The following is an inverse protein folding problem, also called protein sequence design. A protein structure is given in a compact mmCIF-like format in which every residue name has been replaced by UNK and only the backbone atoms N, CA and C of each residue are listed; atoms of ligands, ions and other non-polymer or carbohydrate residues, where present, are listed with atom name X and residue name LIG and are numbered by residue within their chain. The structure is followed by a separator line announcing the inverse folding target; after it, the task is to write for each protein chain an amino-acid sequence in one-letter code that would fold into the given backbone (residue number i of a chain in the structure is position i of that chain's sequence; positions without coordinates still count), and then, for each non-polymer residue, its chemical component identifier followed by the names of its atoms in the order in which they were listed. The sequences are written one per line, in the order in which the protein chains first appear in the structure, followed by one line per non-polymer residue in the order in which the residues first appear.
data_IF_270197081393
#
_entry.id   IF_270197081393
#
_cell.length_a   1.000
_cell.length_b   1.000
_cell.length_c   1.000
_cell.angle_alpha   90.00
_cell.angle_beta   90.00
_cell.angle_gamma   90.00
#
_symmetry.space_group_name_H-M   'P 1'
#
loop_
_entity.id
_entity.type
_entity.pdbx_description
1 polymer ?
#
# COMPACT_ATOMS: atom_id res chain seq x y z
N UNK A 1 14.36 27.68 -23.68
CA UNK A 1 13.88 28.49 -22.07
C UNK A 1 14.22 27.23 -20.89
N UNK A 2 15.39 27.47 -20.61
CA UNK A 2 15.91 26.83 -19.44
C UNK A 2 15.20 26.88 -18.40
N UNK A 3 14.62 25.60 -18.00
CA UNK A 3 13.92 24.66 -16.41
C UNK A 3 14.49 23.82 -16.10
N UNK A 4 15.50 22.88 -17.41
CA UNK A 4 15.32 21.47 -16.92
C UNK A 4 17.09 21.29 -16.89
N UNK A 5 17.61 21.13 -16.03
CA UNK A 5 19.12 20.18 -15.67
C UNK A 5 19.34 20.33 -13.93
N UNK A 6 19.40 18.56 -14.24
CA UNK A 6 18.79 17.74 -14.17
C UNK A 6 17.99 16.22 -13.07
N UNK A 7 17.65 15.35 -13.26
CA UNK A 7 17.52 14.59 -12.78
C UNK A 7 18.75 13.23 -13.04
N UNK A 8 19.58 13.17 -12.73
CA UNK A 8 20.52 11.79 -13.03
C UNK A 8 20.04 10.89 -11.59
N UNK A 9 19.73 9.79 -11.13
CA UNK A 9 20.32 8.83 -10.95
C UNK A 9 20.13 7.53 -11.51
N UNK A 10 20.88 7.05 -12.37
CA UNK A 10 20.45 5.49 -12.84
C UNK A 10 20.82 4.73 -12.67
N UNK A 11 20.49 3.64 -12.19
CA UNK A 11 20.67 2.61 -11.22
C UNK A 11 21.90 1.44 -11.84
N UNK A 12 22.05 0.61 -11.15
CA UNK A 12 23.51 0.15 -11.11
C UNK A 12 24.79 0.48 -10.64
N UNK A 13 25.36 1.22 -11.48
CA UNK A 13 26.92 1.62 -11.26
C UNK A 13 27.27 3.23 -10.69
N UNK A 14 25.78 3.94 -10.19
CA UNK A 14 26.17 5.30 -9.67
C UNK A 14 26.72 4.59 -8.30
N UNK A 15 27.77 5.55 -8.64
CA UNK A 15 28.56 6.01 -6.95
C UNK A 15 27.72 6.36 -6.07
N UNK A 16 27.17 6.02 -4.76
CA UNK A 16 26.45 6.87 -3.20
C UNK A 16 26.37 7.86 -3.68
N UNK A 17 27.68 8.85 -3.86
CA UNK A 17 28.34 10.32 -4.14
C UNK A 17 27.17 11.13 -5.28
N UNK A 18 27.12 10.74 -6.26
CA UNK A 18 25.95 11.16 -7.23
C UNK A 18 24.23 10.69 -7.78
N UNK A 19 24.17 10.25 -6.45
CA UNK A 19 23.06 10.15 -5.97
C UNK A 19 21.96 11.24 -5.58
N UNK A 20 20.69 11.71 -6.30
CA UNK A 20 20.10 12.78 -5.92
C UNK A 20 19.12 12.71 -4.65
N UNK A 21 19.17 12.79 -3.83
CA UNK A 21 18.28 12.71 -2.82
C UNK A 21 16.80 13.63 -2.70
N UNK A 22 16.87 14.76 -3.89
CA UNK A 22 16.05 15.77 -3.79
C UNK A 22 15.40 15.47 -5.30
N UNK A 23 15.63 14.20 -5.96
CA UNK A 23 14.98 14.28 -6.97
C UNK A 23 13.65 14.85 -7.27
N UNK A 24 12.65 14.19 -6.44
CA UNK A 24 11.08 13.95 -5.96
C UNK A 24 10.53 15.51 -6.37
N UNK A 25 11.27 16.55 -5.81
CA UNK A 25 11.29 17.95 -6.04
C UNK A 25 11.09 18.37 -7.15
N UNK A 26 11.51 17.69 -8.72
CA UNK A 26 11.46 17.92 -10.02
C UNK A 26 11.07 17.28 -10.76
N UNK A 27 10.97 16.21 -10.13
CA UNK A 27 10.05 15.17 -10.96
C UNK A 27 8.96 15.05 -11.49
N UNK A 28 8.15 15.09 -12.62
CA UNK A 28 6.66 14.71 -13.21
C UNK A 28 6.44 13.38 -12.68
N UNK A 29 5.06 13.36 -11.75
CA UNK A 29 4.65 12.23 -11.44
C UNK A 29 3.31 11.79 -12.64
N UNK A 30 3.23 10.40 -12.46
CA UNK A 30 2.14 9.90 -13.37
C UNK A 30 1.40 8.70 -12.92
N UNK A 31 0.37 9.06 -12.15
CA UNK A 31 -0.03 8.42 -11.63
C UNK A 31 -1.27 7.01 -12.96
N UNK A 32 -0.71 5.57 -12.58
CA UNK A 32 -1.27 4.83 -13.34
C UNK A 32 -2.00 3.76 -12.75
N UNK A 33 -2.88 2.73 -12.77
CA UNK A 33 -3.34 1.89 -12.82
C UNK A 33 -3.33 0.91 -13.68
N UNK A 34 -2.24 -0.07 -13.00
CA UNK A 34 -2.12 -1.34 -14.01
C UNK A 34 -3.63 -1.87 -14.94
N UNK A 35 -3.99 -2.33 -13.90
CA UNK A 35 -5.35 -3.04 -14.42
C UNK A 35 -6.02 -2.28 -15.35
N UNK A 36 -5.79 -1.46 -15.88
CA UNK A 36 -6.53 -0.22 -16.88
C UNK A 36 -5.96 0.41 -18.27
N UNK A 37 -4.43 0.38 -17.81
CA UNK A 37 -3.46 0.81 -19.25
C UNK A 37 -3.23 0.08 -20.14
N UNK A 38 -2.43 -1.66 -19.74
CA UNK A 38 -2.68 -1.73 -21.39
C UNK A 38 -2.64 -3.24 -20.62
N UNK A 39 -3.76 -4.16 -21.87
CA UNK A 39 -3.58 -5.99 -21.88
C UNK A 39 -2.63 -5.99 -22.44
N UNK A 40 -2.09 -7.42 -22.18
CA UNK A 40 -1.02 -7.82 -23.10
C UNK A 40 -1.73 -9.07 -23.36
N UNK A 41 -2.54 -9.74 -22.52
CA UNK A 41 -2.78 -11.43 -23.09
C UNK A 41 -3.75 -11.65 -23.52
N UNK A 42 -4.85 -10.57 -23.44
CA UNK A 42 -6.42 -10.63 -24.14
C UNK A 42 -7.26 -11.26 -23.00
N UNK A 43 -7.03 -11.13 -21.68
CA UNK A 43 -8.31 -11.50 -20.86
C UNK A 43 -9.14 -10.06 -20.84
N UNK A 44 -8.60 -8.68 -20.96
CA UNK A 44 -9.69 -7.59 -20.80
C UNK A 44 -9.24 -7.21 -19.62
N UNK A 45 -8.33 -7.35 -18.78
CA UNK A 45 -7.47 -7.10 -17.77
C UNK A 45 -6.16 -6.11 -18.01
N UNK A 46 -5.59 -5.15 -17.90
CA UNK A 46 -4.24 -4.65 -17.97
C UNK A 46 -3.71 -5.28 -16.69
N UNK A 47 -2.51 -5.50 -16.99
CA UNK A 47 -1.24 -5.99 -16.24
C UNK A 47 0.02 -5.11 -16.58
N UNK A 48 1.39 -5.81 -15.70
CA UNK A 48 2.39 -5.18 -15.71
C UNK A 48 3.35 -5.36 -16.90
N UNK A 49 3.20 -6.59 -17.47
CA UNK A 49 3.62 -6.75 -19.08
C UNK A 49 3.39 -5.79 -20.18
N UNK A 50 1.82 -5.35 -19.86
CA UNK A 50 1.58 -4.39 -20.28
C UNK A 50 1.67 -3.35 -20.31
N UNK A 51 2.57 -2.77 -19.16
CA UNK A 51 2.40 -1.32 -18.61
C UNK A 51 4.00 -1.21 -19.01
N UNK A 52 5.01 -2.06 -18.62
CA UNK A 52 6.28 -2.60 -19.34
C UNK A 52 6.23 -1.96 -21.13
N UNK A 53 5.39 -2.70 -21.91
CA UNK A 53 5.59 -2.56 -23.55
C UNK A 53 4.56 -1.11 -23.51
N UNK A 54 4.34 -0.38 -22.59
CA UNK A 54 3.93 0.96 -23.09
C UNK A 54 4.87 2.43 -22.06
N UNK A 55 6.19 1.81 -21.63
CA UNK A 55 6.83 2.92 -20.92
C UNK A 55 7.97 3.80 -21.96
N UNK A 56 7.97 3.14 -23.76
CA UNK A 56 8.26 4.37 -24.51
C UNK A 56 7.51 5.34 -24.62
N UNK A 57 5.97 5.25 -24.62
CA UNK A 57 4.87 6.43 -24.90
C UNK A 57 5.27 7.14 -23.40
N UNK A 58 5.10 6.59 -22.02
CA UNK A 58 5.61 7.32 -21.04
C UNK A 58 6.88 7.82 -21.00
N UNK A 59 7.93 7.74 -21.58
CA UNK A 59 9.16 8.46 -21.89
C UNK A 59 9.18 9.19 -22.77
N UNK A 60 8.19 8.94 -24.10
CA UNK A 60 7.86 10.38 -24.96
C UNK A 60 7.46 11.16 -24.08
N UNK A 61 6.45 10.88 -23.62
CA UNK A 61 5.45 11.76 -22.57
C UNK A 61 6.41 12.94 -21.99
N UNK A 62 7.76 12.44 -21.17
CA UNK A 62 8.50 13.25 -20.65
C UNK A 62 8.08 12.97 -19.04
N UNK A 63 7.69 11.82 -18.65
CA UNK A 63 7.23 11.48 -17.32
C UNK A 63 8.43 11.12 -16.46
N UNK A 64 8.73 11.34 -15.22
CA UNK A 64 10.20 11.67 -14.60
C UNK A 64 9.41 10.38 -13.22
N UNK A 65 8.55 9.45 -13.46
CA UNK A 65 8.32 8.66 -12.10
C UNK A 65 6.89 8.34 -12.54
N UNK A 66 6.74 7.03 -12.34
CA UNK A 66 5.53 6.23 -12.09
C UNK A 66 5.21 6.34 -10.52
N UNK A 67 4.09 6.54 -10.50
CA UNK A 67 2.80 6.01 -9.47
C UNK A 67 2.01 5.13 -9.57
N UNK A 68 2.45 3.33 -9.37
CA UNK A 68 1.34 2.42 -8.63
C UNK A 68 0.39 3.21 -7.86
N UNK A 69 -0.69 2.85 -8.45
CA UNK A 69 -1.96 2.48 -7.42
C UNK A 69 -1.99 0.77 -6.88
N UNK A 70 -2.55 0.22 -5.96
CA UNK A 70 -2.09 -0.96 -5.09
C UNK A 70 -2.63 -1.87 -6.19
N UNK A 71 -1.62 -3.08 -6.48
CA UNK A 71 -1.31 -3.78 -7.53
C UNK A 71 -1.23 -5.09 -6.56
N UNK A 72 -1.19 -5.15 -5.03
CA UNK A 72 -0.75 -6.72 -4.37
C UNK A 72 -2.52 -7.18 -4.46
N UNK A 73 -2.07 -8.72 -4.08
CA UNK A 73 -3.10 -9.60 -4.12
C UNK A 73 -4.62 -9.29 -2.91
N UNK A 74 -5.66 -9.09 -3.32
CA UNK A 74 -6.82 -8.05 -3.15
C UNK A 74 -7.45 -9.03 -3.50
N UNK A 75 -8.46 -8.89 -2.63
CA UNK A 75 -10.10 -9.74 -2.61
C UNK A 75 -10.35 -8.33 -3.88
N UNK A 76 -10.13 -7.33 -3.79
CA UNK A 76 -10.44 -5.70 -4.68
C UNK A 76 -12.02 -5.54 -4.45
N UNK A 77 -12.18 -5.77 -3.09
CA UNK A 77 -13.55 -5.02 -2.08
C UNK A 77 -12.83 -3.56 -2.29
N UNK A 78 -12.34 -3.04 -2.45
CA UNK A 78 -12.33 -1.60 -2.48
C UNK A 78 -10.96 -0.96 -3.24
N UNK A 79 -11.21 -1.31 -4.40
CA UNK A 79 -9.88 -1.70 -5.63
C UNK A 79 -8.85 -1.56 -4.87
N UNK A 80 -8.32 -2.58 -4.21
CA UNK A 80 -7.39 -3.63 -3.84
C UNK A 80 -6.21 -3.10 -2.32
N UNK A 81 -6.95 -1.75 -2.46
CA UNK A 81 -6.47 -0.86 -0.93
C UNK A 81 -7.04 -1.84 0.26
N UNK A 82 -8.04 -3.08 0.07
CA UNK A 82 -8.21 -3.99 1.25
C UNK A 82 -7.14 -5.00 0.77
N UNK A 83 -5.95 -4.90 1.32
CA UNK A 83 -4.79 -5.91 1.03
C UNK A 83 -4.94 -7.09 1.61
N UNK A 84 -4.50 -8.40 0.75
CA UNK A 84 -4.68 -9.86 1.60
C UNK A 84 -3.13 -10.54 1.84
N UNK A 85 -2.14 -10.21 0.83
CA UNK A 85 -0.80 -10.46 1.34
C UNK A 85 0.26 -9.23 0.66
N UNK A 86 0.96 -8.48 1.82
CA UNK A 86 1.84 -6.91 1.10
C UNK A 86 2.83 -7.83 0.42
N UNK A 87 3.20 -8.96 0.04
CA UNK A 87 4.43 -9.16 -0.59
C UNK A 87 4.21 -10.33 -1.77
N UNK A 88 2.65 -10.16 -2.17
CA UNK A 88 2.36 -10.47 -3.65
C UNK A 88 1.94 -9.72 -4.44
N UNK A 89 1.84 -9.84 -5.70
CA UNK A 89 1.19 -9.41 -7.12
C UNK A 89 -0.39 -10.25 -7.24
N UNK A 90 -0.98 -8.94 -7.36
CA UNK A 90 -2.75 -9.96 -7.54
C UNK A 90 -2.25 -10.88 -9.00
N UNK A 91 -2.76 -12.11 -8.91
CA UNK A 91 -2.68 -12.85 -9.81
C UNK A 91 -2.84 -12.63 -11.24
N UNK A 92 -3.84 -11.41 -11.26
CA UNK A 92 -4.54 -10.89 -12.86
C UNK A 92 -3.21 -9.60 -13.52
N UNK A 93 -2.73 -9.36 -12.60
CA UNK A 93 -1.88 -8.43 -12.88
C UNK A 93 -0.22 -8.67 -13.63
N UNK A 94 0.13 -10.23 -12.97
CA UNK A 94 1.15 -10.65 -13.03
C UNK A 94 1.97 -11.46 -11.61
N UNK A 95 3.11 -11.45 -11.88
CA UNK A 95 4.13 -11.59 -11.08
C UNK A 95 4.76 -11.06 -10.45
N UNK A 96 5.74 -11.24 -9.55
CA UNK A 96 7.14 -10.50 -8.91
C UNK A 96 8.23 -10.18 -9.83
N UNK A 97 8.01 -10.98 -10.81
CA UNK A 97 9.10 -11.12 -11.84
C UNK A 97 8.64 -10.19 -12.82
N UNK A 98 7.55 -10.01 -13.27
CA UNK A 98 6.91 -9.33 -14.22
C UNK A 98 7.04 -7.92 -13.38
N UNK A 99 7.19 -7.58 -12.59
CA UNK A 99 7.26 -6.95 -11.68
C UNK A 99 8.35 -5.94 -11.64
N UNK A 100 9.46 -6.73 -11.58
CA UNK A 100 11.02 -6.48 -11.29
C UNK A 100 11.17 -5.89 -13.22
N UNK A 101 10.77 -6.79 -14.06
CA UNK A 101 11.00 -6.32 -15.21
C UNK A 101 10.66 -5.06 -15.60
N UNK A 102 9.20 -4.82 -15.13
CA UNK A 102 8.65 -3.65 -15.14
C UNK A 102 9.62 -2.01 -14.59
N UNK A 103 10.15 -2.84 -13.33
CA UNK A 103 11.47 -1.11 -12.56
C UNK A 103 12.27 -1.31 -13.24
N UNK A 104 12.98 -2.27 -13.72
CA UNK A 104 14.04 -2.61 -14.20
C UNK A 104 14.11 -1.51 -15.80
N UNK A 105 13.17 -2.37 -16.73
CA UNK A 105 12.65 -1.09 -18.05
C UNK A 105 12.36 0.37 -17.86
N UNK A 106 11.62 0.54 -16.70
CA UNK A 106 11.47 2.08 -16.47
C UNK A 106 12.47 2.74 -15.77
N UNK A 107 13.44 2.00 -14.96
CA UNK A 107 14.98 2.31 -14.87
C UNK A 107 15.42 2.74 -15.65
N UNK A 108 15.84 1.72 -16.80
CA UNK A 108 16.41 1.92 -18.12
C UNK A 108 15.90 3.00 -19.38
N UNK A 109 14.78 3.75 -18.91
CA UNK A 109 14.84 4.63 -19.76
C UNK A 109 14.83 6.13 -18.63
N UNK A 110 15.53 6.08 -17.16
CA UNK A 110 15.47 7.56 -16.46
C UNK A 110 14.47 7.83 -15.32
N UNK A 111 13.12 6.43 -15.49
CA UNK A 111 11.96 7.08 -14.85
C UNK A 111 11.75 6.14 -13.74
N UNK A 112 11.30 6.66 -12.22
CA UNK A 112 10.98 6.15 -11.23
C UNK A 112 10.18 5.25 -10.83
N UNK A 113 9.65 4.53 -10.41
CA UNK A 113 9.20 3.80 -9.67
C UNK A 113 8.33 4.24 -8.22
N UNK A 114 7.35 4.79 -7.83
CA UNK A 114 6.54 4.42 -6.53
C UNK A 114 5.55 3.55 -6.41
N UNK A 115 5.23 2.91 -5.57
CA UNK A 115 3.60 2.14 -5.37
C UNK A 115 3.42 2.66 -3.65
N UNK A 116 1.76 3.01 -4.03
CA UNK A 116 1.27 3.21 -3.17
C UNK A 116 1.06 2.00 -2.08
N UNK A 117 1.49 2.09 -0.66
CA UNK A 117 1.85 1.30 0.34
C UNK A 117 0.63 1.32 1.68
N UNK A 118 -0.40 0.24 2.23
CA UNK A 118 -1.39 0.66 2.71
C UNK A 118 -1.01 0.61 3.69
N UNK A 119 -0.75 1.56 5.16
CA UNK A 119 -0.48 0.71 6.14
C UNK A 119 -0.99 0.50 7.44
N UNK A 120 -2.03 1.41 7.47
CA UNK A 120 -3.05 1.28 8.46
C UNK A 120 -4.44 -0.14 8.37
N UNK A 121 -4.21 -0.69 7.15
CA UNK A 121 -5.07 -1.96 7.96
C UNK A 121 -4.62 -2.93 6.73
N UNK A 122 -5.36 -4.23 6.95
CA UNK A 122 -5.43 -5.16 5.84
C UNK A 122 -6.73 -5.53 5.69
N UNK A 123 -6.69 -6.35 4.51
CA UNK A 123 -8.07 -7.10 4.02
C UNK A 123 -8.29 -7.73 5.46
N UNK A 124 -9.70 -8.37 5.44
CA UNK A 124 -10.21 -9.46 6.22
C UNK A 124 -10.05 -10.54 5.86
N UNK A 125 -9.44 -10.61 5.21
CA UNK A 125 -8.61 -12.18 4.05
C UNK A 125 -7.37 -12.61 4.71
N UNK A 126 -6.58 -11.43 4.75
CA UNK A 126 -5.15 -11.30 5.12
C UNK A 126 -4.81 -12.89 6.27
N UNK A 127 -3.87 -13.56 6.30
CA UNK A 127 -4.02 -14.45 7.15
C UNK A 127 -3.49 -14.37 8.49
N UNK A 128 -3.21 -13.18 9.05
CA UNK A 128 -2.79 -12.34 10.64
C UNK A 128 -4.30 -12.37 10.59
N UNK A 129 -5.35 -11.83 9.96
CA UNK A 129 -6.50 -11.44 10.44
C UNK A 129 -7.10 -12.91 11.14
N UNK A 130 -6.81 -13.65 9.82
CA UNK A 130 -7.61 -14.68 10.47
C UNK A 130 -7.32 -15.77 10.97
N UNK A 131 -5.81 -15.50 11.54
CA UNK A 131 -5.20 -16.42 12.83
C UNK A 131 -5.62 -15.63 13.90
N UNK A 132 -5.42 -13.80 14.22
CA UNK A 132 -6.27 -13.47 15.12
C UNK A 132 -7.64 -13.60 15.49
N UNK A 133 -8.11 -13.89 14.82
CA UNK A 133 -9.57 -14.58 14.98
C UNK A 133 -10.15 -15.87 15.35
N UNK A 134 -9.32 -16.32 15.22
CA UNK A 134 -9.13 -17.88 15.55
C UNK A 134 -8.45 -18.00 16.60
N UNK A 135 -7.47 -17.55 17.09
CA UNK A 135 -6.60 -18.15 17.99
C UNK A 135 -6.11 -16.57 18.98
N UNK A 136 -7.15 -16.03 19.56
CA UNK A 136 -6.72 -14.72 20.50
C UNK A 136 -5.34 -15.32 21.33
N UNK A 137 -5.35 -15.82 21.73
CA UNK A 137 -4.02 -16.00 22.97
C UNK A 137 -2.62 -16.42 21.91
N UNK A 138 -2.37 -16.59 20.44
CA UNK A 138 -1.36 -17.04 19.81
C UNK A 138 -0.83 -15.50 19.03
N UNK A 139 0.27 -15.84 18.58
CA UNK A 139 1.32 -14.96 18.03
C UNK A 139 0.06 -13.74 17.43
N UNK A 140 -0.93 -13.87 16.61
CA UNK A 140 -1.74 -12.84 15.76
C UNK A 140 -2.71 -12.56 17.04
N UNK A 141 -3.15 -12.83 18.03
CA UNK A 141 -3.65 -12.40 18.96
C UNK A 141 -4.14 -10.71 18.92
N UNK A 142 -3.01 -10.12 19.35
CA UNK A 142 -3.13 -8.31 19.52
C UNK A 142 -2.24 -7.77 17.94
N UNK A 143 -2.45 -8.71 16.52
CA UNK A 143 -2.03 -7.68 15.62
C UNK A 143 -3.43 -6.95 14.98
N UNK A 144 -4.20 -6.93 15.38
CA UNK A 144 -5.69 -5.72 15.02
C UNK A 144 -6.20 -5.47 16.18
N UNK A 145 -6.80 -4.26 16.67
CA UNK A 145 -7.46 -3.51 17.56
C UNK A 145 -9.16 -4.26 17.72
N UNK A 146 -9.01 -5.26 18.99
CA UNK A 146 -10.37 -5.84 19.34
C UNK A 146 -10.60 -5.25 21.04
N UNK A 147 -12.21 -5.15 20.93
CA UNK A 147 -13.06 -4.91 21.81
C UNK A 147 -13.64 -6.04 22.65
N UNK A 148 -14.28 -5.75 23.77
CA UNK A 148 -15.55 -6.84 23.90
C UNK A 148 -16.97 -5.94 23.48
N UNK A 149 -17.11 -4.50 23.33
CA UNK A 149 -17.71 -3.37 23.35
C UNK A 149 -17.58 -2.63 21.78
N UNK A 150 -18.52 -1.94 21.42
CA UNK A 150 -17.97 -1.23 20.62
C UNK A 150 -18.26 0.64 21.28
N UNK A 151 -17.89 0.58 22.20
CA UNK A 151 -18.05 1.96 22.91
C UNK A 151 -16.58 2.91 23.30
N UNK A 152 -15.56 2.13 22.30
CA UNK A 152 -14.16 3.26 22.58
C UNK A 152 -13.99 3.51 21.17
N UNK A 153 -13.31 4.73 21.23
CA UNK A 153 -13.33 6.03 20.75
C UNK A 153 -13.95 6.49 20.13
N UNK A 154 -14.68 7.27 20.78
CA UNK A 154 -16.24 7.48 20.62
C UNK A 154 -16.22 9.02 19.74
N UNK A 155 -15.08 9.87 19.71
CA UNK A 155 -14.74 10.98 19.18
C UNK A 155 -14.66 11.20 17.75
N UNK A 156 -13.84 9.65 17.67
CA UNK A 156 -13.32 9.23 16.09
C UNK A 156 -14.72 9.12 15.14
N UNK A 157 -14.86 10.02 13.91
CA UNK A 157 -15.52 10.34 12.83
C UNK A 157 -15.82 8.51 11.87
N UNK A 158 -16.55 8.40 11.54
CA UNK A 158 -17.06 7.24 10.69
C UNK A 158 -16.96 8.30 9.23
N UNK A 159 -15.72 7.46 8.61
CA UNK A 159 -15.25 8.04 7.09
C UNK A 159 -15.96 7.89 5.94
N UNK A 160 -17.29 6.45 5.83
CA UNK A 160 -17.42 6.07 4.60
C UNK A 160 -18.96 6.00 5.59
N UNK A 161 -19.50 7.08 6.02
CA UNK A 161 -20.88 7.31 6.47
C UNK A 161 -21.89 6.65 5.86
N UNK A 162 -21.90 6.56 4.70
CA UNK A 162 -22.97 6.42 3.83
C UNK A 162 -23.19 4.43 3.82
N UNK A 163 -22.26 3.92 4.14
CA UNK A 163 -21.68 2.44 3.98
C UNK A 163 -21.76 2.03 5.54
N UNK A 164 -20.77 2.53 6.53
CA UNK A 164 -20.29 1.93 7.71
C UNK A 164 -21.34 3.12 8.67
N UNK A 165 -22.13 1.67 9.62
CA UNK A 165 -22.80 2.30 10.43
C UNK A 165 -22.02 2.86 11.94
N UNK A 166 -20.88 2.03 11.85
CA UNK A 166 -19.82 2.46 13.05
C UNK A 166 -18.52 1.85 12.73
N UNK A 167 -17.42 2.30 13.28
CA UNK A 167 -15.86 1.81 13.13
C UNK A 167 -15.74 0.63 13.94
N UNK A 168 -16.68 0.21 14.82
CA UNK A 168 -16.67 -1.25 15.27
C UNK A 168 -17.40 -2.18 14.72
N UNK A 169 -16.93 -3.41 14.23
CA UNK A 169 -17.99 -4.23 13.32
C UNK A 169 -17.66 -5.70 14.39
N UNK A 170 -18.61 -6.24 14.87
CA UNK A 170 -18.54 -7.26 15.93
C UNK A 170 -18.33 -8.99 14.86
N UNK A 171 -17.23 -9.67 15.01
CA UNK A 171 -16.49 -10.83 14.91
C UNK A 171 -17.57 -11.57 15.23
N UNK A 172 -18.43 -12.42 14.47
CA UNK A 172 -19.19 -13.74 14.95
C UNK A 172 -17.94 -15.21 15.42
N UNK A 173 -16.36 -15.29 15.20
CA UNK A 173 -15.93 -16.50 15.45
C UNK A 173 -14.85 -15.64 17.03
N UNK A 174 -14.52 -15.03 17.06
CA UNK A 174 -13.41 -14.36 18.22
C UNK A 174 -14.59 -13.59 19.59
N UNK A 175 -16.33 -13.50 18.59
CA UNK A 175 -16.94 -12.70 20.18
C UNK A 175 -17.07 -11.59 20.39
N UNK A 176 -16.09 -10.71 19.71
CA UNK A 176 -15.21 -9.24 20.43
C UNK A 176 -15.60 -8.18 18.68
N UNK A 177 -15.39 -6.95 19.06
CA UNK A 177 -15.63 -6.25 18.26
C UNK A 177 -14.35 -5.97 17.67
N UNK A 178 -14.24 -5.70 16.32
CA UNK A 178 -12.52 -5.17 15.52
C UNK A 178 -12.88 -4.03 15.02
N UNK A 179 -11.88 -2.97 15.37
CA UNK A 179 -11.67 -1.66 15.02
C UNK A 179 -11.40 -1.67 13.18
N UNK A 180 -12.27 -0.81 12.86
CA UNK A 180 -11.79 -0.29 11.21
C UNK A 180 -12.06 1.09 11.06
N UNK A 181 -11.40 1.80 10.42
CA UNK A 181 -11.60 3.31 10.12
C UNK A 181 -12.23 3.28 8.39
N UNK A 182 -11.93 2.55 7.82
CA UNK A 182 -12.84 2.39 6.00
C UNK A 182 -13.74 1.59 6.51
N UNK A 183 -14.07 0.35 5.45
CA UNK A 183 -14.95 -0.53 5.33
C UNK A 183 -14.67 -1.86 6.55
N UNK A 184 -16.08 -2.42 6.58
CA UNK A 184 -16.03 -3.15 7.87
C UNK A 184 -14.71 -4.42 7.39
N UNK A 185 -14.84 -4.92 6.06
CA UNK A 185 -13.31 -5.58 5.85
C UNK A 185 -11.75 -5.47 5.26
N UNK A 186 -11.69 -3.94 5.98
CA UNK A 186 -10.43 -3.34 6.18
C UNK A 186 -10.33 -3.51 7.79
N UNK A 187 -10.00 -4.66 9.02
CA UNK A 187 -9.78 -4.52 10.18
C UNK A 187 -8.57 -3.87 10.27
N UNK A 188 -8.32 -2.33 11.02
CA UNK A 188 -6.80 -2.02 11.62
C UNK A 188 -6.33 -2.98 12.15
N UNK A 189 -5.10 -2.57 11.49
CA UNK A 189 -3.86 -3.08 12.22
C UNK A 189 -3.21 -1.90 13.75
N UNK A 190 -3.26 -3.07 14.54
CA UNK A 190 -2.76 -2.35 16.06
C UNK A 190 -1.09 -2.07 15.83
N UNK A 191 -0.92 -0.96 16.08
CA UNK A 191 0.59 -0.54 15.94
C UNK A 191 0.87 0.01 17.04
N UNK A 192 0.19 -0.17 18.65
CA UNK A 192 0.93 -0.27 19.19
C UNK A 192 1.67 -1.86 19.89
N UNK A 193 0.99 -3.07 19.05
CA UNK A 193 2.27 -3.94 18.94
C UNK A 193 3.06 -3.65 18.11
N UNK A 194 4.20 -4.04 18.77
CA UNK A 194 6.07 -3.95 17.94
C UNK A 194 5.85 -4.72 16.74
N UNK A 195 5.72 -6.07 17.03
CA UNK A 195 5.43 -7.17 16.28
C UNK A 195 5.00 -6.86 14.78
N UNK A 196 3.81 -6.05 14.62
CA UNK A 196 3.06 -5.52 13.77
C UNK A 196 3.63 -4.15 13.01
N UNK A 197 4.41 -3.29 13.66
CA UNK A 197 5.43 -2.19 13.10
C UNK A 197 6.49 -3.19 12.51
N UNK A 198 7.06 -3.87 12.65
CA UNK A 198 8.38 -4.77 12.60
C UNK A 198 7.45 -5.47 10.95
N UNK A 199 6.88 -5.79 10.99
CA UNK A 199 6.04 -6.81 9.81
C UNK A 199 5.48 -5.75 8.94
N UNK A 200 5.36 -4.74 8.82
CA UNK A 200 5.05 -3.75 8.10
C UNK A 200 6.00 -3.12 7.69
N UNK A 201 7.59 -2.44 8.33
CA UNK A 201 8.77 -2.72 7.99
C UNK A 201 9.35 -3.23 7.14
N UNK A 202 9.27 -4.96 6.97
CA UNK A 202 9.89 -5.53 6.69
C UNK A 202 9.07 -5.76 5.25
N UNK A 203 7.67 -5.82 5.16
CA UNK A 203 7.08 -5.43 4.18
C UNK A 203 7.54 -4.22 3.04
N UNK A 204 7.95 -3.02 3.66
CA UNK A 204 7.81 -2.14 3.04
C UNK A 204 9.64 -2.38 2.57
N UNK A 205 10.68 -2.70 3.11
CA UNK A 205 12.07 -2.87 3.05
C UNK A 205 11.88 -4.22 1.68
N UNK A 206 10.87 -4.94 1.76
CA UNK A 206 10.91 -6.22 0.56
C UNK A 206 10.57 -5.71 -0.73
N UNK A 207 9.93 -4.57 -0.45
CA UNK A 207 9.97 -3.76 -1.69
C UNK A 207 10.92 -2.60 -2.18
N UNK A 208 11.55 -2.29 -1.46
CA UNK A 208 12.23 -1.05 -1.74
C UNK A 208 13.98 -2.19 -2.07
N UNK A 209 13.78 -3.51 -1.65
CA UNK A 209 15.04 -5.04 -2.06
C UNK A 209 14.58 -5.08 -3.73
N UNK A 210 13.44 -5.04 -4.02
CA UNK A 210 13.29 -5.27 -5.32
C UNK A 210 13.39 -3.58 -6.63
N UNK A 211 13.63 -3.04 -5.83
CA UNK A 211 14.14 -1.68 -6.61
C UNK A 211 13.22 -0.59 -6.77
N UNK A 212 12.40 -0.14 -5.97
CA UNK A 212 11.37 0.91 -6.16
C UNK A 212 11.99 1.83 -5.52
N UNK A 213 11.66 3.00 -6.43
CA UNK A 213 12.32 4.71 -5.86
C UNK A 213 11.49 5.33 -4.57
N UNK A 214 10.64 4.36 -3.78
CA UNK A 214 9.49 5.26 -2.59
C UNK A 214 8.16 4.41 -2.81
N UNK A 215 7.65 4.93 -1.64
CA UNK A 215 6.24 5.11 -1.05
C UNK A 215 5.40 5.75 -0.92
N UNK A 216 3.87 6.15 -1.98
CA UNK A 216 2.88 6.77 -0.78
C UNK A 216 2.64 5.79 0.21
N UNK A 217 2.68 6.53 1.32
CA UNK A 217 1.91 6.03 2.80
C UNK A 217 0.74 6.11 2.84
N UNK A 218 -0.14 5.21 2.31
CA UNK A 218 -1.58 5.65 2.56
C UNK A 218 -2.09 5.33 3.87
N UNK A 219 -3.63 6.12 4.47
CA UNK A 219 -4.03 6.11 5.75
C UNK A 219 -2.76 6.57 6.80
N UNK A 220 -1.79 6.93 6.85
CA UNK A 220 -1.25 7.16 7.94
C UNK A 220 -2.01 8.15 9.13
N UNK A 221 -2.69 9.05 8.77
CA UNK A 221 -3.24 10.11 9.58
C UNK A 221 -3.87 9.02 11.08
N UNK A 222 -4.38 7.67 10.59
CA UNK A 222 -4.85 6.65 10.91
C UNK A 222 -4.48 6.05 12.02
N UNK A 223 -3.17 5.72 11.68
CA UNK A 223 -2.38 4.57 12.46
C UNK A 223 -2.83 4.27 14.39
N UNK A 224 -3.39 4.96 15.13
CA UNK A 224 -3.15 4.96 16.42
C UNK A 224 -4.41 5.46 16.68
N UNK A 225 -5.40 4.86 17.44
CA UNK A 225 -6.03 5.26 18.50
C UNK A 225 -6.14 5.82 19.74
N UNK A 226 -6.48 6.52 20.09
CA UNK A 226 -6.37 6.85 21.88
C UNK A 226 -7.54 7.20 21.86
N UNK A 227 -8.50 7.04 23.74
CA UNK A 227 -9.21 7.77 24.52
C UNK A 227 -9.53 9.44 24.10
N UNK A 228 -10.81 9.86 24.22
CA UNK A 228 -10.54 11.28 24.58
C UNK A 228 -9.68 11.96 22.98
N UNK A 229 -9.41 11.47 22.09
CA UNK A 229 -9.16 11.90 20.47
C UNK A 229 -10.28 11.39 19.61
N UNK A 230 -9.73 12.13 18.84
CA UNK A 230 -10.63 11.84 17.53
C UNK A 230 -9.84 10.90 16.58
N UNK A 231 -8.45 10.48 17.16
CA UNK A 231 -8.59 9.39 16.37
C UNK A 231 -7.03 9.48 15.13
N UNK A 232 -6.57 10.95 15.17
CA UNK A 232 -6.20 11.68 13.88
C UNK A 232 -4.84 12.30 14.12
N UNK A 233 -3.57 11.77 13.63
CA UNK A 233 -2.58 12.61 13.57
C UNK A 233 -2.03 12.72 15.12
N UNK A 234 -2.42 11.25 15.39
CA UNK A 234 -1.30 11.04 17.14
C UNK A 234 0.15 11.08 17.19
N UNK A 235 0.67 11.91 17.97
CA UNK A 235 1.86 11.78 18.17
C UNK A 235 2.71 10.64 18.18
N UNK A 236 2.21 9.70 18.02
CA UNK A 236 2.70 8.21 17.44
C UNK A 236 2.77 7.88 16.35
N UNK A 237 1.99 8.53 15.38
CA UNK A 237 2.31 8.21 14.01
C UNK A 237 3.44 8.81 13.64
#
# INVERSE_FOLDING_TARGET
MIVNEPVPDTFEDTPAKDRDPEWFKRAVFYEVLVRSFQDSNGDGIGDLKGLTAKLDYLQWLGIDCLWLPPFFKSPLRDGGYDVSDYTAVLPEFGDLADFVEFVDAAHQRGMRVIIDFVMNHTSDQHPWFQASRNDPDGPYGDYYVWADDDKQYQDARIIFVDTEASNWTFDPVRKQYYWHRFFSHQPDLNFENPAVQEEIISALRFWLDLGIDGFRLDAVPYLYAEEGTDCENLPAT
#
